data_IF_502073350875
#
_entry.id   IF_502073350875
#
_cell.length_a   1.000
_cell.length_b   1.000
_cell.length_c   1.000
_cell.angle_alpha   90.00
_cell.angle_beta   90.00
_cell.angle_gamma   90.00
#
_symmetry.space_group_name_H-M   'P 1'
#
loop_
_entity.id
_entity.type
_entity.pdbx_description
1 polymer ?
#
# COMPACT_ATOMS: atom_id res chain seq x y z
N UNK A 1 16.27 8.24 30.23
CA UNK A 1 16.19 7.87 28.86
C UNK A 1 15.18 6.88 28.33
N UNK A 2 14.47 7.25 27.45
CA UNK A 2 12.85 6.87 27.27
C UNK A 2 12.25 6.62 25.45
N UNK A 3 13.12 5.51 25.37
CA UNK A 3 12.42 5.33 23.79
C UNK A 3 11.19 4.42 23.58
N UNK A 4 10.19 4.30 24.75
CA UNK A 4 8.95 3.50 24.49
C UNK A 4 7.87 4.80 24.06
N UNK A 5 7.85 6.11 24.18
CA UNK A 5 7.08 7.06 23.82
C UNK A 5 7.26 7.15 21.97
N UNK A 6 7.91 7.12 21.49
CA UNK A 6 8.17 7.16 19.93
C UNK A 6 7.29 6.04 19.38
N UNK A 7 7.86 4.92 19.83
CA UNK A 7 7.59 3.41 19.54
C UNK A 7 5.66 3.72 19.54
N UNK A 8 4.97 4.15 20.79
CA UNK A 8 3.90 4.02 20.44
C UNK A 8 3.17 4.79 20.00
N UNK A 9 3.87 6.26 19.23
CA UNK A 9 3.09 6.58 18.52
C UNK A 9 2.91 6.28 17.22
N UNK A 10 3.89 5.09 16.57
CA UNK A 10 4.02 4.50 15.66
C UNK A 10 3.27 3.84 15.11
N UNK A 11 2.52 2.84 16.39
CA UNK A 11 1.65 2.25 16.49
C UNK A 11 0.18 2.79 16.10
N UNK A 12 -0.05 3.31 16.41
CA UNK A 12 -1.79 4.28 16.16
C UNK A 12 -1.91 4.99 15.39
N UNK A 13 -0.90 4.81 13.83
CA UNK A 13 -0.89 5.66 12.57
C UNK A 13 -1.05 4.50 11.72
N UNK A 14 -0.56 3.31 11.58
CA UNK A 14 -0.51 2.40 10.66
C UNK A 14 -1.43 1.30 10.53
N UNK A 15 -2.51 1.70 11.01
CA UNK A 15 -3.25 0.29 11.47
C UNK A 15 -3.84 -0.76 10.36
N UNK A 16 -3.93 -0.57 9.12
CA UNK A 16 -4.51 -1.48 7.98
C UNK A 16 -3.66 -1.69 6.52
N UNK A 17 -3.20 -0.06 6.63
CA UNK A 17 -2.68 0.81 5.16
C UNK A 17 -1.08 -0.64 4.87
N UNK A 18 -0.47 -0.81 5.78
CA UNK A 18 0.91 -1.38 5.90
C UNK A 18 0.81 -3.10 5.70
N UNK A 19 -0.13 -3.57 6.40
CA UNK A 19 -0.34 -4.78 5.74
C UNK A 19 -1.54 -5.23 4.46
N UNK A 20 -2.15 -4.48 4.16
CA UNK A 20 -2.73 -4.50 2.73
C UNK A 20 -1.50 -3.56 2.05
N UNK A 21 -1.16 -3.12 1.83
CA UNK A 21 0.20 -2.85 0.92
C UNK A 21 0.80 -4.25 0.26
N UNK A 22 1.17 -4.66 1.53
CA UNK A 22 2.40 -5.90 1.50
C UNK A 22 1.55 -6.69 0.63
N UNK A 23 0.58 -7.37 1.20
CA UNK A 23 -0.50 -8.44 0.54
C UNK A 23 -0.28 -7.90 -1.35
N UNK A 24 -1.03 -6.70 -1.84
CA UNK A 24 -0.97 -5.89 -2.84
C UNK A 24 0.96 -6.12 -3.15
N UNK A 25 1.84 -5.94 -2.90
CA UNK A 25 3.10 -6.07 -3.36
C UNK A 25 3.14 -7.12 -3.46
N UNK A 26 3.19 -8.74 -2.45
CA UNK A 26 3.39 -9.95 -2.80
C UNK A 26 2.47 -10.76 -3.19
N UNK A 27 1.52 -10.43 -2.96
CA UNK A 27 0.50 -11.62 -3.99
C UNK A 27 0.32 -11.45 -5.48
N UNK A 28 0.09 -10.07 -5.48
CA UNK A 28 -0.89 -8.93 -6.52
C UNK A 28 0.38 -8.51 -7.14
N UNK A 29 1.45 -8.57 -6.87
CA UNK A 29 2.94 -7.65 -7.99
C UNK A 29 2.54 -5.89 -8.19
N UNK A 30 1.78 -5.74 -7.12
CA UNK A 30 1.21 -4.00 -7.45
C UNK A 30 2.80 -3.38 -6.96
N UNK A 31 3.38 -2.68 -7.72
CA UNK A 31 4.33 -1.25 -7.24
C UNK A 31 3.50 -0.13 -6.53
N UNK A 32 3.76 -0.45 -5.30
CA UNK A 32 3.37 0.65 -4.34
C UNK A 32 4.20 1.23 -3.49
N UNK A 33 3.96 2.13 -2.45
CA UNK A 33 4.67 3.51 -1.67
C UNK A 33 3.81 3.85 -0.86
N UNK A 34 3.70 3.60 0.29
CA UNK A 34 3.07 4.05 1.34
C UNK A 34 2.31 5.86 1.53
N UNK A 35 1.45 6.39 1.46
CA UNK A 35 1.22 7.82 1.35
C UNK A 35 1.74 8.33 2.82
N UNK A 36 2.35 7.77 3.93
CA UNK A 36 2.85 8.16 4.94
C UNK A 36 4.16 8.86 4.68
N UNK A 37 5.10 8.29 3.04
CA UNK A 37 6.66 8.54 2.86
C UNK A 37 6.61 9.93 2.62
N UNK A 38 5.26 10.50 2.17
CA UNK A 38 5.28 11.33 1.55
C UNK A 38 3.98 12.60 2.76
N UNK A 39 3.95 12.04 3.85
CA UNK A 39 3.18 13.06 4.75
C UNK A 39 1.89 13.02 4.82
N UNK A 40 1.07 12.02 4.22
CA UNK A 40 0.01 11.59 4.26
C UNK A 40 -0.63 10.98 5.14
N UNK A 41 -1.88 11.14 6.05
CA UNK A 41 -2.57 10.32 6.84
C UNK A 41 -3.89 9.61 6.20
N UNK A 42 -4.16 8.29 6.96
CA UNK A 42 -4.99 7.73 6.34
C UNK A 42 -4.28 6.60 5.68
N UNK A 43 -5.49 5.74 5.04
CA UNK A 43 -4.66 4.76 3.96
C UNK A 43 -4.78 4.94 2.31
N UNK A 44 -3.73 5.71 2.53
CA UNK A 44 -2.97 6.25 1.53
C UNK A 44 -2.30 5.57 0.72
N UNK A 45 -2.23 5.06 -0.73
CA UNK A 45 -1.05 4.53 -1.39
C UNK A 45 -0.65 5.13 -2.60
N UNK A 46 -0.10 4.91 -2.99
CA UNK A 46 0.89 5.30 -4.51
C UNK A 46 1.25 4.34 -5.28
N UNK A 47 0.41 4.52 -6.72
CA UNK A 47 0.86 3.67 -7.59
C UNK A 47 1.89 4.36 -8.48
N UNK A 48 2.90 3.27 -8.51
CA UNK A 48 4.00 3.36 -9.28
C UNK A 48 4.11 3.18 -10.81
N UNK A 49 3.20 3.55 -12.13
CA UNK A 49 3.22 2.73 -13.18
C UNK A 49 3.30 3.88 -14.29
N UNK A 50 3.94 4.60 -13.87
CA UNK A 50 4.38 6.16 -14.53
C UNK A 50 5.18 5.71 -16.21
N UNK A 51 5.35 4.46 -16.08
CA UNK A 51 6.72 3.97 -17.24
C UNK A 51 6.23 3.05 -17.54
N UNK A 52 4.45 2.17 -17.41
CA UNK A 52 4.53 1.43 -17.99
C UNK A 52 3.81 1.80 -19.48
N UNK A 53 4.32 0.71 -20.48
CA UNK A 53 3.37 1.21 -21.61
C UNK A 53 1.93 0.28 -21.45
N UNK A 54 0.78 0.54 -22.82
CA UNK A 54 -0.20 0.34 -22.88
C UNK A 54 -1.09 -1.00 -22.34
N UNK A 55 0.10 -1.86 -22.89
CA UNK A 55 -0.27 -3.62 -22.52
C UNK A 55 0.03 -3.79 -20.73
N UNK A 56 0.94 -3.57 -20.55
CA UNK A 56 1.23 -3.32 -19.18
C UNK A 56 1.03 -2.92 -18.02
N UNK A 57 0.32 -2.00 -18.56
CA UNK A 57 -0.84 -0.62 -17.82
C UNK A 57 -1.98 -1.57 -17.46
N UNK A 58 -2.76 -2.29 -18.73
CA UNK A 58 -3.49 -2.80 -18.22
C UNK A 58 -3.38 -3.99 -17.68
N UNK A 59 -2.79 -4.71 -17.64
CA UNK A 59 -2.11 -6.29 -16.47
C UNK A 59 -2.08 -5.70 -15.45
N UNK A 60 -1.23 -4.30 -15.17
CA UNK A 60 -0.99 -4.03 -13.93
C UNK A 60 -2.15 -3.58 -13.35
N UNK A 61 -3.41 -2.40 -13.71
CA UNK A 61 -4.34 -2.10 -13.72
C UNK A 61 -5.06 -3.45 -13.08
N UNK A 62 -5.31 -4.57 -13.93
CA UNK A 62 -6.13 -6.07 -13.35
C UNK A 62 -5.72 -6.85 -12.39
N UNK A 63 -4.25 -6.73 -11.95
CA UNK A 63 -3.93 -7.42 -11.04
C UNK A 63 -4.19 -6.31 -9.87
N UNK A 64 -4.11 -4.86 -9.81
CA UNK A 64 -4.62 -4.33 -8.69
C UNK A 64 -5.90 -3.98 -8.36
N UNK A 65 -6.68 -4.19 -9.39
CA UNK A 65 -8.46 -4.45 -9.00
C UNK A 65 -8.39 -6.31 -8.02
N UNK A 66 -8.00 -6.84 -8.65
CA UNK A 66 -8.17 -8.06 -7.96
C UNK A 66 -7.55 -8.18 -6.85
N UNK A 67 -6.32 -7.66 -6.37
CA UNK A 67 -6.25 -7.63 -5.31
C UNK A 67 -6.72 -6.61 -4.09
N UNK A 68 -7.47 -5.47 -4.31
CA UNK A 68 -8.36 -4.71 -3.82
C UNK A 68 -9.33 -5.58 -3.65
N UNK A 69 -10.22 -6.38 -4.75
CA UNK A 69 -11.60 -6.80 -4.17
C UNK A 69 -11.47 -8.38 -3.61
N UNK A 70 -9.92 -8.77 -3.48
CA UNK A 70 -9.76 -9.89 -2.07
C UNK A 70 -9.31 -9.46 -1.17
N UNK A 71 -8.75 -8.01 -0.47
CA UNK A 71 -8.81 -7.25 0.67
C UNK A 71 -10.63 -6.59 1.10
N UNK A 72 -11.15 -6.66 0.36
CA UNK A 72 -12.54 -6.01 0.48
C UNK A 72 -13.61 -6.83 1.08
N UNK A 73 -13.14 -8.28 0.83
CA UNK A 73 -13.87 -9.53 1.01
C UNK A 73 -13.21 -10.73 2.14
N UNK A 74 -11.87 -9.71 2.82
CA UNK A 74 -11.44 -10.48 3.71
C UNK A 74 -11.84 -9.82 5.15
#
# INVERSE_FOLDING_TARGET
MKPAAAARRLSLVQQPVIPAMEQLIRQYRVALVSGSSFGLEGCCLRLSYGMLGSADLSEALQRLVKGLWALSRS
#
